data_IF_547046397204
#
_entry.id   IF_547046397204
#
_cell.length_a   1.000
_cell.length_b   1.000
_cell.length_c   1.000
_cell.angle_alpha   90.00
_cell.angle_beta   90.00
_cell.angle_gamma   90.00
#
_symmetry.space_group_name_H-M   'P 1'
#
loop_
_entity.id
_entity.type
_entity.pdbx_description
1 polymer ?
#
# COMPACT_ATOMS: atom_id res chain seq x y z
N UNK A 1 14.98 9.14 3.23
CA UNK A 1 13.77 8.93 4.21
C UNK A 1 13.28 7.71 5.14
N UNK A 2 13.69 8.52 6.12
CA UNK A 2 13.51 7.33 7.39
C UNK A 2 11.78 7.10 7.63
N UNK A 3 11.25 5.82 6.94
CA UNK A 3 9.57 5.40 7.42
C UNK A 3 10.06 4.93 8.93
N UNK A 4 9.46 5.52 10.17
CA UNK A 4 8.81 5.30 11.09
C UNK A 4 8.59 3.91 11.03
N UNK A 5 8.21 2.93 11.85
CA UNK A 5 7.86 1.60 11.72
C UNK A 5 5.90 1.62 11.97
N UNK A 6 5.40 2.77 12.25
CA UNK A 6 3.94 2.95 12.65
C UNK A 6 3.41 3.76 11.86
N UNK A 7 4.36 4.32 10.63
CA UNK A 7 3.32 5.68 9.44
C UNK A 7 3.16 4.26 8.20
N UNK A 8 3.27 3.06 8.61
CA UNK A 8 2.53 1.78 7.66
C UNK A 8 1.12 1.24 8.32
N UNK A 9 0.69 2.17 9.16
CA UNK A 9 -0.12 1.47 9.63
C UNK A 9 -1.49 2.01 8.94
N UNK A 10 -1.75 3.53 8.80
CA UNK A 10 -2.47 4.41 8.45
C UNK A 10 -2.46 4.78 7.16
N UNK A 11 -3.73 5.32 6.02
CA UNK A 11 -3.39 5.50 4.85
C UNK A 11 -3.14 6.72 4.91
N UNK A 12 -1.86 7.49 4.00
CA UNK A 12 -1.85 8.69 3.74
C UNK A 12 -1.89 9.66 3.40
N UNK A 13 -3.21 8.99 2.83
CA UNK A 13 -4.66 10.15 2.25
C UNK A 13 -5.73 10.53 3.36
N UNK A 14 -6.08 9.66 3.89
CA UNK A 14 -7.26 10.18 4.98
C UNK A 14 -6.85 9.62 6.64
N UNK A 15 -5.97 8.50 6.99
CA UNK A 15 -5.47 8.13 7.99
C UNK A 15 -6.54 7.54 8.70
N UNK A 16 -6.98 6.39 7.88
CA UNK A 16 -7.78 5.76 8.16
C UNK A 16 -7.04 4.26 8.40
N UNK A 17 -7.54 3.24 8.79
CA UNK A 17 -6.67 2.27 8.88
C UNK A 17 -6.14 1.47 7.41
N UNK A 18 -4.69 1.27 7.23
CA UNK A 18 -4.26 0.81 6.11
C UNK A 18 -4.28 -0.36 5.25
N UNK A 19 -4.74 -1.16 4.57
CA UNK A 19 -4.93 -2.30 4.30
C UNK A 19 -3.39 -2.73 3.06
N UNK A 20 -2.46 -2.16 2.90
CA UNK A 20 -1.37 -2.12 2.13
C UNK A 20 -0.66 -1.11 1.77
N UNK A 21 0.33 -1.46 1.23
CA UNK A 21 1.31 -0.66 0.64
C UNK A 21 1.10 -0.38 -1.38
N UNK A 22 1.42 0.47 -1.91
CA UNK A 22 0.94 0.51 -3.10
C UNK A 22 2.78 1.33 -4.04
N UNK A 23 3.36 0.56 -4.59
CA UNK A 23 4.99 1.47 -5.07
C UNK A 23 4.62 1.46 -6.78
N UNK A 24 4.58 3.24 -7.18
CA UNK A 24 4.67 2.98 -8.46
C UNK A 24 5.46 4.13 -9.20
N UNK A 25 6.52 3.18 -9.63
CA UNK A 25 7.94 3.45 -10.09
C UNK A 25 8.47 3.98 -8.79
N UNK A 26 8.45 5.23 -8.93
CA UNK A 26 9.90 6.09 -7.86
C UNK A 26 8.14 6.86 -6.53
N UNK A 27 7.08 6.76 -6.55
CA UNK A 27 6.32 6.71 -5.56
C UNK A 27 6.12 5.71 -4.99
N UNK A 28 5.96 5.54 -3.53
CA UNK A 28 5.27 4.84 -2.73
C UNK A 28 4.16 5.86 -1.76
N UNK A 29 3.00 4.51 -1.77
CA UNK A 29 1.73 5.43 -0.84
C UNK A 29 1.42 4.31 0.40
N UNK A 30 1.20 4.18 1.25
CA UNK A 30 0.58 3.49 1.89
C UNK A 30 -0.92 3.90 2.14
N UNK A 31 -1.90 2.75 1.99
CA UNK A 31 -3.43 3.52 1.48
C UNK A 31 -4.70 2.17 2.57
N UNK A 32 -5.42 3.01 2.62
CA UNK A 32 -7.03 1.83 3.55
C UNK A 32 -7.42 1.63 1.81
N UNK A 33 -8.65 0.46 2.30
CA UNK A 33 -9.08 0.41 1.93
C UNK A 33 -10.33 1.12 0.07
N UNK A 34 -10.34 2.16 1.05
CA UNK A 34 -10.87 3.29 0.20
C UNK A 34 -9.83 4.11 -1.09
N UNK A 35 -9.16 3.97 -0.56
CA UNK A 35 -7.59 4.95 -1.37
C UNK A 35 -7.19 4.04 -1.88
N UNK A 36 -6.86 2.20 -2.32
CA UNK A 36 -5.87 1.39 -2.48
C UNK A 36 -6.47 0.85 -4.27
N UNK A 37 -5.52 1.36 -4.83
CA UNK A 37 -5.93 0.76 -6.20
C UNK A 37 -6.60 -1.15 -6.63
N UNK A 38 -7.41 -1.17 -7.36
CA UNK A 38 -7.90 -2.19 -7.51
C UNK A 38 -7.01 -3.47 -7.62
N UNK A 39 -5.99 -3.49 -7.65
CA UNK A 39 -4.76 -4.57 -7.62
C UNK A 39 -4.19 -4.44 -6.26
N UNK A 40 -3.96 -3.93 -5.78
CA UNK A 40 -4.27 -4.13 -3.76
C UNK A 40 -5.29 -4.64 -3.41
N UNK A 41 -6.34 -4.05 -3.84
CA UNK A 41 -7.87 -4.87 -3.40
C UNK A 41 -7.96 -6.22 -3.69
N UNK A 42 -7.69 -6.73 -4.84
CA UNK A 42 -7.84 -7.84 -5.12
C UNK A 42 -6.87 -8.66 -4.56
N UNK A 43 -5.47 -8.59 -3.96
CA UNK A 43 -4.88 -9.68 -3.26
C UNK A 43 -5.20 -9.79 -2.44
N UNK A 44 -5.04 -10.65 -1.69
CA UNK A 44 -5.29 -11.61 -0.45
C UNK A 44 -4.39 -10.97 0.94
N UNK A 45 -4.50 -10.63 2.23
CA UNK A 45 -4.20 -10.42 3.40
C UNK A 45 -2.28 -11.42 2.93
N UNK A 46 -1.27 -10.86 3.22
CA UNK A 46 0.10 -11.14 3.39
C UNK A 46 0.51 -11.46 2.05
N UNK A 47 -0.23 -11.42 0.43
CA UNK A 47 0.16 -11.53 -0.36
C UNK A 47 0.97 -10.10 -0.89
N UNK A 48 1.42 -10.43 -2.28
CA UNK A 48 2.54 -9.21 -2.94
C UNK A 48 2.48 -9.33 -4.35
N UNK A 49 2.04 -8.23 -5.65
CA UNK A 49 1.72 -8.61 -6.66
C UNK A 49 3.11 -7.35 -7.11
N UNK A 50 3.78 -7.64 -8.10
CA UNK A 50 5.03 -7.00 -8.90
C UNK A 50 4.53 -6.98 -10.41
N UNK A 51 4.67 -6.61 -10.85
CA UNK A 51 4.07 -5.82 -12.25
C UNK A 51 5.32 -4.66 -12.67
N UNK A 52 6.01 -5.11 -13.45
CA UNK A 52 7.17 -4.14 -13.89
C UNK A 52 7.38 -3.23 -12.70
N UNK A 53 7.05 -1.58 -13.30
CA UNK A 53 7.57 -0.70 -12.38
C UNK A 53 6.97 -0.55 -10.47
N UNK A 54 5.50 -1.33 -10.75
CA UNK A 54 4.75 -1.63 -10.15
C UNK A 54 4.78 -2.58 -8.88
N UNK A 55 4.88 -1.76 -7.45
CA UNK A 55 4.67 -3.15 -6.30
C UNK A 55 3.37 -2.85 -5.43
N UNK A 56 2.64 -3.90 -5.19
CA UNK A 56 1.63 -3.76 -4.17
C UNK A 56 1.61 -4.98 -3.33
N UNK A 57 1.35 -4.80 -2.01
CA UNK A 57 1.99 -5.78 -0.71
C UNK A 57 0.32 -5.58 0.08
N UNK A 58 -0.05 -6.25 0.22
CA UNK A 58 -1.68 -6.33 0.96
C UNK A 58 -1.00 -6.83 2.71
N UNK A 59 -1.11 -6.20 3.75
CA UNK A 59 -0.69 -6.62 5.06
C UNK A 59 -1.63 -7.78 5.22
#
# INVERSE_FOLDING_TARGET
MNISPGDETSCQVCGKPAIGLEILGCCKAVVCEDHASQFLRNLSPGERLESGACYYVRY
#
